data_IF_117419480039
#
_entry.id   IF_117419480039
#
_cell.length_a   1.000
_cell.length_b   1.000
_cell.length_c   1.000
_cell.angle_alpha   90.00
_cell.angle_beta   90.00
_cell.angle_gamma   90.00
#
_symmetry.space_group_name_H-M   'P 1'
#
loop_
_entity.id
_entity.type
_entity.pdbx_description
1 polymer ?
#
# COMPACT_ATOMS: atom_id res chain seq x y z
N UNK A 1 22.77 3.15 15.90
CA UNK A 1 22.04 3.79 14.77
C UNK A 1 23.12 4.08 13.28
N UNK A 2 24.46 4.29 13.39
CA UNK A 2 25.46 4.37 12.30
C UNK A 2 25.34 3.65 11.33
N UNK A 3 25.66 2.50 11.84
CA UNK A 3 25.37 1.18 11.10
C UNK A 3 24.54 0.12 10.58
N UNK A 4 23.36 0.97 10.58
CA UNK A 4 22.42 0.62 9.63
C UNK A 4 21.89 1.24 8.86
N UNK A 5 22.29 2.67 8.65
CA UNK A 5 22.69 3.90 7.66
C UNK A 5 23.44 3.07 6.74
N UNK A 6 24.65 2.75 7.55
CA UNK A 6 26.03 2.17 6.49
C UNK A 6 25.40 0.66 5.85
N UNK A 7 24.70 -0.03 5.91
CA UNK A 7 23.95 -1.05 5.33
C UNK A 7 23.10 -0.61 4.20
N UNK A 8 21.81 0.65 4.62
CA UNK A 8 21.57 0.74 3.34
C UNK A 8 22.26 1.69 2.29
N UNK A 9 23.18 2.39 2.72
CA UNK A 9 23.99 3.09 1.90
C UNK A 9 24.47 2.35 0.80
N UNK A 10 25.15 0.90 1.99
CA UNK A 10 25.90 -0.26 1.12
C UNK A 10 25.21 -1.25 0.11
N UNK A 11 24.14 -1.02 0.46
CA UNK A 11 22.67 -1.66 -0.55
C UNK A 11 22.55 -0.48 -1.82
N UNK A 12 22.65 0.43 -1.40
CA UNK A 12 22.37 1.29 -2.75
C UNK A 12 23.92 1.29 -3.74
N UNK A 13 24.69 1.07 -3.48
CA UNK A 13 26.16 1.52 -3.73
C UNK A 13 26.42 -0.46 -4.34
N UNK A 14 25.99 -1.14 -3.73
CA UNK A 14 26.04 -2.51 -4.39
C UNK A 14 25.08 -2.85 -5.33
N UNK A 15 24.01 -1.98 -5.48
CA UNK A 15 22.91 -2.01 -6.62
C UNK A 15 23.42 -1.27 -7.99
N UNK A 16 24.18 0.31 -7.37
CA UNK A 16 24.82 1.15 -8.23
C UNK A 16 26.14 -0.15 -9.12
N UNK A 17 26.73 -0.43 -8.32
CA UNK A 17 27.98 -0.97 -8.88
C UNK A 17 27.96 -2.46 -10.14
N UNK A 18 26.54 -2.71 -9.51
CA UNK A 18 25.88 -4.14 -10.20
C UNK A 18 25.05 -3.49 -11.20
N UNK A 19 25.06 -2.04 -11.59
CA UNK A 19 24.47 -1.95 -12.94
C UNK A 19 25.68 -1.22 -13.52
N UNK A 20 26.75 -0.93 -13.01
CA UNK A 20 27.99 -0.41 -13.69
C UNK A 20 28.45 -1.77 -14.31
N UNK A 21 28.36 -3.07 -13.58
CA UNK A 21 29.24 -4.00 -14.23
C UNK A 21 28.41 -4.83 -15.13
N UNK A 22 27.06 -5.04 -14.94
CA UNK A 22 26.05 -5.07 -16.18
C UNK A 22 26.30 -4.69 -17.15
N UNK A 23 26.10 -2.82 -17.18
CA UNK A 23 26.25 -2.19 -18.49
C UNK A 23 27.64 -2.34 -19.35
N UNK A 24 28.57 -2.17 -18.81
CA UNK A 24 30.08 -2.50 -19.36
C UNK A 24 30.02 -4.12 -19.54
N UNK A 25 29.65 -5.13 -18.88
CA UNK A 25 29.50 -6.66 -19.16
C UNK A 25 28.81 -6.49 -20.55
N UNK A 26 27.72 -6.24 -20.26
CA UNK A 26 27.01 -6.47 -21.78
C UNK A 26 27.44 -6.19 -23.07
N UNK A 27 28.64 -5.31 -23.41
CA UNK A 27 29.24 -5.23 -24.58
C UNK A 27 29.91 -6.14 -24.81
N UNK A 28 30.41 -7.16 -24.06
CA UNK A 28 31.03 -8.66 -23.84
C UNK A 28 30.21 -9.67 -24.07
N UNK A 29 29.26 -9.64 -23.58
CA UNK A 29 27.91 -10.82 -23.68
C UNK A 29 27.06 -10.06 -23.15
N UNK A 30 25.76 -9.43 -24.58
CA UNK A 30 24.70 -9.09 -24.25
C UNK A 30 23.97 -9.74 -23.43
N UNK A 31 23.85 -11.12 -23.79
CA UNK A 31 22.42 -12.34 -23.37
C UNK A 31 22.46 -12.52 -21.71
N UNK A 32 23.54 -12.49 -21.15
CA UNK A 32 24.10 -12.94 -20.05
C UNK A 32 22.92 -12.32 -18.74
N UNK A 33 22.58 -10.84 -19.24
CA UNK A 33 21.97 -10.09 -18.62
C UNK A 33 20.09 -10.75 -18.70
N UNK A 34 19.93 -11.02 -19.99
CA UNK A 34 18.57 -11.83 -19.75
C UNK A 34 18.39 -13.54 -19.00
N UNK A 35 19.80 -14.26 -19.14
CA UNK A 35 19.81 -15.46 -18.85
C UNK A 35 19.83 -15.39 -17.23
N UNK A 36 20.58 -14.54 -16.53
CA UNK A 36 20.67 -14.66 -14.94
C UNK A 36 20.19 -13.16 -14.32
N UNK A 37 19.07 -13.50 -13.43
CA UNK A 37 18.61 -12.29 -13.01
C UNK A 37 18.97 -12.25 -11.82
N UNK A 38 19.71 -12.80 -10.95
CA UNK A 38 20.08 -13.07 -9.63
C UNK A 38 21.93 -12.44 -9.80
N UNK A 39 22.20 -11.09 -8.90
CA UNK A 39 23.33 -10.27 -9.53
C UNK A 39 24.32 -11.06 -8.81
N UNK A 40 24.46 -11.61 -7.48
CA UNK A 40 25.60 -12.64 -6.82
C UNK A 40 25.86 -14.09 -8.14
N UNK A 41 25.09 -14.64 -8.73
CA UNK A 41 25.12 -15.48 -9.39
C UNK A 41 25.83 -14.69 -10.69
N UNK A 42 25.34 -13.29 -11.57
CA UNK A 42 25.60 -12.94 -12.73
C UNK A 42 27.63 -12.38 -12.62
N UNK A 43 27.75 -12.02 -11.29
CA UNK A 43 28.93 -11.83 -11.23
C UNK A 43 30.14 -12.80 -10.91
N UNK A 44 29.61 -14.15 -10.56
CA UNK A 44 30.51 -15.26 -10.22
C UNK A 44 30.60 -15.62 -11.67
N UNK A 45 29.66 -15.57 -12.72
CA UNK A 45 29.52 -16.06 -14.01
C UNK A 45 30.41 -15.31 -15.15
N UNK A 46 30.60 -14.04 -14.74
CA UNK A 46 31.25 -12.85 -14.89
C UNK A 46 32.98 -13.05 -14.87
N UNK A 47 33.65 -13.41 -13.55
CA UNK A 47 34.29 -13.32 -13.23
C UNK A 47 35.07 -14.79 -13.68
N UNK A 48 34.39 -16.13 -13.88
CA UNK A 48 34.79 -17.44 -14.15
C UNK A 48 35.24 -17.37 -15.59
N UNK A 49 34.17 -16.54 -16.65
CA UNK A 49 33.99 -17.05 -18.17
C UNK A 49 34.92 -15.71 -18.76
N UNK A 50 35.47 -14.54 -18.23
CA UNK A 50 36.04 -13.47 -18.29
C UNK A 50 35.29 -12.73 -19.73
N UNK A 51 36.42 -12.90 -20.99
CA UNK A 51 36.29 -12.62 -22.32
C UNK A 51 36.41 -13.88 -22.99
N UNK A 52 36.38 -15.04 -22.63
CA UNK A 52 36.77 -16.40 -23.25
C UNK A 52 35.05 -16.87 -23.46
N UNK A 53 34.60 -16.50 -24.86
CA UNK A 53 33.29 -17.33 -24.80
C UNK A 53 33.49 -18.15 -25.52
N UNK A 54 34.89 -18.67 -25.94
CA UNK A 54 35.09 -20.31 -26.45
C UNK A 54 34.96 -21.56 -25.69
N UNK A 55 36.19 -21.01 -24.66
CA UNK A 55 35.60 -22.45 -23.67
C UNK A 55 34.76 -22.29 -22.81
N UNK A 56 33.81 -21.75 -22.87
CA UNK A 56 32.77 -22.03 -22.21
C UNK A 56 32.24 -23.04 -21.54
N UNK A 57 32.33 -24.21 -22.08
CA UNK A 57 32.27 -25.46 -21.74
C UNK A 57 33.39 -26.59 -21.05
N UNK A 58 34.26 -25.92 -21.09
CA UNK A 58 35.21 -26.13 -20.41
C UNK A 58 34.82 -25.86 -18.62
N UNK A 59 34.09 -24.72 -18.56
CA UNK A 59 33.68 -24.23 -17.08
C UNK A 59 32.22 -24.93 -16.73
N UNK A 60 31.91 -25.68 -17.30
CA UNK A 60 30.22 -26.43 -17.13
C UNK A 60 30.20 -26.63 -15.72
N UNK A 61 31.65 -27.48 -15.31
CA UNK A 61 31.96 -28.01 -13.99
C UNK A 61 31.77 -27.22 -12.67
N UNK A 62 31.89 -26.18 -12.80
CA UNK A 62 32.35 -25.15 -11.87
C UNK A 62 30.86 -24.36 -12.04
N UNK A 63 30.42 -23.89 -13.14
CA UNK A 63 29.11 -23.08 -13.50
C UNK A 63 27.80 -24.25 -12.41
N UNK A 64 28.15 -25.65 -12.60
CA UNK A 64 27.16 -26.45 -11.90
C UNK A 64 27.14 -26.63 -10.53
N UNK A 65 28.17 -25.87 -9.61
CA UNK A 65 28.00 -25.27 -8.20
C UNK A 65 26.93 -24.77 -7.60
N UNK A 66 26.34 -23.60 -8.29
CA UNK A 66 25.28 -22.54 -8.43
C UNK A 66 24.76 -22.07 -9.58
N UNK A 67 24.66 -22.62 -10.42
CA UNK A 67 23.20 -22.46 -11.25
C UNK A 67 23.12 -23.78 -11.45
N UNK A 68 21.45 -23.95 -11.96
CA UNK A 68 20.81 -25.07 -12.44
C UNK A 68 21.00 -25.53 -13.83
N UNK A 69 20.92 -26.56 -14.47
CA UNK A 69 21.58 -27.08 -15.38
C UNK A 69 20.82 -26.75 -16.51
N UNK A 70 19.41 -26.22 -16.30
CA UNK A 70 18.94 -25.54 -17.88
C UNK A 70 19.26 -23.74 -17.85
N UNK A 71 19.87 -23.63 -17.05
CA UNK A 71 19.94 -21.94 -17.29
C UNK A 71 21.62 -22.32 -17.45
N UNK A 72 22.48 -23.57 -17.30
CA UNK A 72 23.63 -23.68 -17.79
C UNK A 72 23.59 -24.04 -19.13
N UNK A 73 22.51 -24.71 -19.96
CA UNK A 73 22.67 -25.10 -21.36
C UNK A 73 22.51 -23.69 -22.16
N UNK A 74 21.44 -23.11 -21.98
CA UNK A 74 20.71 -21.62 -22.19
C UNK A 74 22.02 -20.90 -22.12
N UNK A 75 22.81 -20.60 -21.14
CA UNK A 75 24.10 -20.00 -21.27
C UNK A 75 25.15 -20.45 -21.71
N UNK A 76 25.61 -21.56 -22.39
CA UNK A 76 26.44 -22.33 -23.17
C UNK A 76 26.02 -21.84 -24.67
N UNK A 77 25.03 -22.03 -24.96
CA UNK A 77 24.21 -22.21 -26.52
C UNK A 77 24.13 -20.66 -26.92
N UNK A 78 23.85 -19.54 -25.91
CA UNK A 78 24.00 -18.44 -26.45
C UNK A 78 25.63 -17.67 -26.10
N UNK A 79 26.45 -18.32 -25.30
CA UNK A 79 27.87 -18.12 -25.35
C UNK A 79 28.21 -18.34 -26.72
N UNK A 80 28.24 -19.31 -27.04
CA UNK A 80 28.82 -19.96 -28.47
C UNK A 80 28.35 -19.31 -29.37
N UNK A 81 26.89 -18.66 -29.78
CA UNK A 81 26.59 -17.59 -30.10
C UNK A 81 26.90 -16.44 -30.58
N UNK A 82 27.22 -15.90 -29.25
CA UNK A 82 27.98 -14.27 -29.13
C UNK A 82 29.23 -14.49 -29.34
N UNK A 83 29.92 -15.74 -29.32
CA UNK A 83 31.18 -15.62 -30.54
C UNK A 83 31.64 -14.74 -31.18
N UNK A 84 30.83 -14.94 -32.39
CA UNK A 84 30.59 -14.55 -33.68
C UNK A 84 30.58 -13.01 -33.64
N UNK A 85 29.63 -12.26 -32.51
CA UNK A 85 29.59 -11.03 -32.72
C UNK A 85 30.13 -10.47 -31.64
N UNK A 86 31.24 -11.16 -31.03
CA UNK A 86 31.89 -10.62 -29.81
C UNK A 86 32.94 -8.94 -29.91
N UNK A 87 33.01 -8.57 -29.09
CA UNK A 87 33.25 -7.12 -29.14
C UNK A 87 34.78 -7.65 -28.12
N UNK A 88 36.23 -7.57 -27.85
CA UNK A 88 37.08 -7.82 -27.22
C UNK A 88 37.19 -6.56 -26.66
N UNK A 89 37.34 -6.43 -24.96
CA UNK A 89 37.48 -5.13 -24.87
C UNK A 89 39.18 -5.26 -24.39
N UNK A 90 39.53 -3.44 -24.35
CA UNK A 90 40.81 -3.39 -23.98
C UNK A 90 41.06 -3.90 -22.59
N UNK A 91 42.51 -4.47 -22.18
CA UNK A 91 42.69 -5.22 -20.87
C UNK A 91 42.64 -4.28 -19.24
N UNK A 92 42.86 -3.26 -20.01
CA UNK A 92 42.66 -1.97 -18.54
C UNK A 92 41.11 -1.54 -18.58
N UNK A 93 40.22 -1.78 -18.95
CA UNK A 93 39.29 -1.78 -19.21
C UNK A 93 38.04 -3.17 -18.52
N UNK A 94 39.21 -3.82 -18.53
CA UNK A 94 38.16 -5.67 -18.56
C UNK A 94 38.87 -5.36 -16.98
N UNK A 95 39.85 -4.97 -16.38
CA UNK A 95 40.62 -5.20 -15.26
C UNK A 95 39.71 -4.36 -14.51
N UNK A 96 39.17 -3.04 -14.95
CA UNK A 96 38.42 -1.97 -14.35
C UNK A 96 37.26 -2.80 -13.72
N UNK A 97 36.24 -3.99 -14.88
CA UNK A 97 35.70 -4.83 -14.63
C UNK A 97 35.91 -5.49 -13.10
N UNK A 98 36.38 -6.04 -13.61
CA UNK A 98 37.10 -6.98 -12.12
C UNK A 98 37.13 -6.71 -11.34
N UNK A 99 37.49 -5.19 -11.35
CA UNK A 99 38.15 -4.78 -9.67
C UNK A 99 36.83 -4.22 -9.57
N UNK A 100 35.95 -3.80 -10.13
CA UNK A 100 34.57 -3.78 -9.78
C UNK A 100 33.73 -4.80 -9.22
N UNK A 101 34.09 -6.17 -9.79
CA UNK A 101 33.40 -7.38 -9.39
C UNK A 101 34.10 -7.72 -8.28
N UNK A 102 35.31 -7.61 -7.79
CA UNK A 102 36.10 -7.66 -6.62
C UNK A 102 35.19 -6.86 -5.29
N UNK A 103 35.47 -5.12 -5.80
CA UNK A 103 34.47 -4.42 -4.61
C UNK A 103 32.97 -4.99 -4.09
N UNK A 104 32.74 -5.35 -5.37
CA UNK A 104 31.34 -5.48 -5.34
C UNK A 104 31.03 -6.88 -4.28
N UNK A 105 32.02 -7.88 -4.58
CA UNK A 105 32.06 -9.10 -3.49
C UNK A 105 32.51 -8.82 -1.83
N UNK A 106 33.68 -7.96 -1.84
CA UNK A 106 34.00 -7.28 -0.60
C UNK A 106 32.45 -6.56 -0.01
N UNK A 107 32.11 -5.77 -0.62
CA UNK A 107 30.69 -5.38 0.09
C UNK A 107 29.54 -6.06 0.48
N UNK A 108 29.43 -6.95 -0.30
CA UNK A 108 28.33 -8.52 0.39
C UNK A 108 28.74 -9.14 1.22
N UNK A 109 30.25 -9.28 1.54
CA UNK A 109 30.77 -10.08 2.33
C UNK A 109 30.61 -9.27 4.08
N UNK A 110 30.88 -7.64 3.44
CA UNK A 110 30.77 -6.90 4.39
C UNK A 110 29.49 -6.57 5.34
N UNK A 111 28.25 -6.74 3.87
CA UNK A 111 26.48 -6.91 4.53
C UNK A 111 26.57 -7.81 5.45
N UNK A 112 27.22 -8.74 5.11
CA UNK A 112 26.63 -10.22 5.39
C UNK A 112 27.24 -10.26 7.21
N UNK A 113 28.46 -9.48 7.46
CA UNK A 113 28.65 -9.47 8.43
C UNK A 113 28.28 -8.51 9.65
N UNK A 114 27.75 -7.74 8.85
CA UNK A 114 26.93 -6.42 9.43
C UNK A 114 25.79 -6.85 9.96
N UNK A 115 25.39 -7.87 9.24
CA UNK A 115 23.58 -8.33 9.22
C UNK A 115 24.19 -8.84 10.48
N UNK A 116 24.83 -10.04 10.32
CA UNK A 116 25.15 -11.03 11.92
C UNK A 116 25.55 -10.50 13.28
N UNK A 117 26.15 -9.32 12.65
CA UNK A 117 26.36 -8.58 14.24
C UNK A 117 25.42 -7.68 15.02
N UNK A 118 24.51 -7.00 13.79
CA UNK A 118 23.29 -6.76 14.39
C UNK A 118 22.15 -7.67 14.85
N UNK A 119 22.26 -9.08 13.97
CA UNK A 119 21.47 -10.28 14.53
C UNK A 119 22.04 -10.69 16.03
N UNK A 120 22.89 -11.08 16.38
CA UNK A 120 23.44 -11.08 18.02
C UNK A 120 23.31 -10.41 18.78
N UNK A 121 23.46 -8.87 18.06
CA UNK A 121 23.14 -8.09 19.42
C UNK A 121 21.70 -7.65 19.43
N UNK A 122 20.80 -7.66 18.37
CA UNK A 122 19.56 -7.50 18.55
C UNK A 122 18.75 -8.46 19.00
N UNK A 123 19.15 -9.77 19.06
CA UNK A 123 18.50 -10.70 20.14
C UNK A 123 18.41 -10.70 21.38
N UNK A 124 19.80 -10.14 21.80
CA UNK A 124 20.02 -9.85 23.54
C UNK A 124 19.09 -8.60 23.55
N UNK A 125 19.14 -7.34 22.72
CA UNK A 125 18.24 -6.41 23.32
C UNK A 125 16.77 -6.19 23.00
N UNK A 126 16.14 -6.93 22.17
CA UNK A 126 15.06 -6.95 21.76
C UNK A 126 14.52 -8.48 21.21
N UNK A 127 14.28 -9.49 22.15
CA UNK A 127 14.43 -10.83 21.55
C UNK A 127 12.67 -11.09 20.99
N UNK A 128 11.80 -10.47 21.62
CA UNK A 128 10.23 -10.70 21.15
C UNK A 128 9.99 -9.91 19.66
N UNK A 129 10.94 -8.94 19.83
CA UNK A 129 10.50 -7.79 18.34
C UNK A 129 11.23 -8.52 16.94
N UNK A 130 12.50 -9.29 17.17
CA UNK A 130 13.34 -9.91 16.56
C UNK A 130 12.76 -11.10 16.48
N UNK A 131 12.09 -12.31 17.21
CA UNK A 131 11.28 -13.65 16.59
C UNK A 131 10.12 -13.24 16.20
N UNK A 132 9.27 -11.76 16.01
CA UNK A 132 8.50 -11.60 15.51
C UNK A 132 8.67 -11.20 14.30
N UNK A 133 9.70 -10.67 13.51
CA UNK A 133 9.90 -9.64 12.82
C UNK A 133 10.84 -9.68 11.67
N UNK A 134 11.75 -10.74 12.85
CA UNK A 134 13.13 -10.59 11.72
C UNK A 134 14.16 -10.26 11.99
N UNK A 135 15.39 -9.83 12.25
CA UNK A 135 16.66 -8.79 12.77
C UNK A 135 16.44 -8.07 12.22
N UNK A 136 16.31 -8.05 10.53
CA UNK A 136 16.95 -6.70 9.59
C UNK A 136 15.37 -5.52 10.16
N UNK A 137 14.18 -5.99 10.01
CA UNK A 137 12.91 -5.50 10.44
C UNK A 137 13.00 -4.76 11.10
N UNK A 138 13.51 -5.26 12.28
CA UNK A 138 14.03 -4.70 14.28
C UNK A 138 14.44 -4.00 14.19
N UNK A 139 15.72 -4.16 13.81
CA UNK A 139 16.88 -3.01 13.71
C UNK A 139 16.44 -1.69 12.72
N UNK A 140 15.62 -1.76 11.38
CA UNK A 140 15.34 -0.76 10.99
C UNK A 140 13.91 0.41 11.46
N UNK A 141 12.83 -0.43 12.37
CA UNK A 141 12.07 0.07 13.20
C UNK A 141 13.24 0.58 14.25
N UNK A 142 13.85 0.08 15.19
CA UNK A 142 14.66 0.60 16.04
C UNK A 142 15.58 2.05 15.48
N UNK A 143 15.83 2.25 14.49
CA UNK A 143 16.56 3.40 13.77
C UNK A 143 16.03 4.17 14.18
N UNK A 144 14.82 4.08 12.90
CA UNK A 144 13.69 5.34 12.70
C UNK A 144 13.35 5.85 13.79
N UNK A 145 12.21 4.93 14.74
CA UNK A 145 12.07 5.11 16.11
C UNK A 145 13.04 5.89 16.65
N UNK A 146 14.34 5.88 17.00
CA UNK A 146 15.32 5.97 18.01
C UNK A 146 16.07 5.63 18.75
N UNK A 147 15.20 4.55 19.68
CA UNK A 147 15.09 3.75 21.00
C UNK A 147 13.55 3.04 20.78
N UNK A 148 14.09 1.78 21.80
CA UNK A 148 12.51 0.84 22.20
C UNK A 148 11.97 1.34 22.75
N UNK A 149 12.39 2.14 23.59
CA UNK A 149 10.98 2.88 24.32
C UNK A 149 10.36 4.10 23.54
N UNK A 150 10.89 4.34 22.61
CA UNK A 150 10.14 5.52 21.59
C UNK A 150 8.84 4.25 20.38
N UNK A 151 9.71 2.98 20.19
CA UNK A 151 9.02 2.43 19.50
C UNK A 151 7.76 1.77 20.39
N UNK A 152 8.20 1.70 21.29
CA UNK A 152 6.96 1.08 22.66
C UNK A 152 5.76 2.36 22.68
N UNK A 153 6.46 3.51 22.74
CA UNK A 153 5.18 4.71 22.73
C UNK A 153 4.36 4.93 21.58
N UNK A 154 4.94 4.69 19.97
CA UNK A 154 4.37 4.67 19.22
C UNK A 154 3.48 3.66 19.02
N UNK A 155 2.28 4.62 18.64
CA UNK A 155 1.01 4.06 18.24
C UNK A 155 0.75 2.71 16.48
N UNK A 156 0.07 1.93 16.73
CA UNK A 156 0.20 1.05 16.13
C UNK A 156 0.26 1.57 14.30
N UNK A 157 -1.04 2.13 14.50
CA UNK A 157 -1.47 3.24 12.98
C UNK A 157 -0.20 3.65 12.37
N UNK A 158 0.75 4.14 13.11
CA UNK A 158 1.95 5.14 12.86
C UNK A 158 2.78 3.57 12.26
N UNK A 159 3.61 2.67 12.78
CA UNK A 159 4.37 2.19 12.69
C UNK A 159 3.82 1.70 11.03
N UNK A 160 3.12 1.57 9.98
CA UNK A 160 3.02 1.01 9.08
C UNK A 160 3.27 1.89 7.65
N UNK A 161 3.40 3.33 8.39
CA UNK A 161 3.95 4.31 7.50
C UNK A 161 5.58 4.61 7.45
N UNK A 162 6.13 4.03 9.00
CA UNK A 162 7.51 4.18 9.14
C UNK A 162 8.36 3.71 7.72
N UNK A 163 9.06 4.67 7.24
CA UNK A 163 10.11 4.13 6.15
C UNK A 163 9.50 4.53 4.83
N UNK A 164 8.48 4.96 4.73
CA UNK A 164 7.87 5.74 3.73
C UNK A 164 8.90 6.72 2.72
N UNK A 165 9.52 6.19 1.99
CA UNK A 165 10.54 7.54 1.15
C UNK A 165 9.72 8.40 0.04
N UNK A 166 9.03 7.76 -0.49
CA UNK A 166 8.05 8.45 -1.54
C UNK A 166 6.81 9.05 -0.99
N UNK A 167 6.45 10.12 -0.43
CA UNK A 167 5.43 10.94 -0.42
C UNK A 167 4.79 11.63 -1.59
N UNK A 168 5.34 12.28 -2.64
CA UNK A 168 5.79 13.23 -3.44
C UNK A 168 5.86 12.79 -5.01
N UNK A 169 5.58 11.69 -5.66
CA UNK A 169 5.75 11.34 -7.00
C UNK A 169 4.34 11.96 -7.86
N UNK A 170 4.84 12.82 -8.05
CA UNK A 170 3.23 14.26 -8.53
C UNK A 170 2.55 13.22 -9.57
N UNK A 171 2.84 12.19 -10.23
CA UNK A 171 2.15 10.88 -10.97
C UNK A 171 0.92 10.74 -10.07
N UNK A 172 -0.07 10.78 -10.31
CA UNK A 172 -1.76 10.85 -9.36
C UNK A 172 -2.05 9.19 -10.08
N UNK A 173 -1.29 8.57 -10.27
CA UNK A 173 -2.03 6.78 -10.93
C UNK A 173 -1.54 5.72 -10.23
N UNK A 174 -1.26 5.47 -9.02
CA UNK A 174 -1.51 4.44 -8.72
C UNK A 174 -1.92 4.15 -7.40
N UNK A 175 -3.43 3.31 -7.43
CA UNK A 175 -4.29 3.12 -6.27
C UNK A 175 -3.45 2.56 -5.00
N UNK A 176 -2.60 2.86 -4.93
CA UNK A 176 -1.13 1.84 -3.44
C UNK A 176 -2.44 2.71 -2.19
N UNK A 177 -3.66 2.36 -1.90
CA UNK A 177 -3.78 2.83 -0.82
C UNK A 177 -2.75 2.21 0.74
N UNK A 178 -1.87 1.20 0.33
CA UNK A 178 -0.78 0.44 1.20
C UNK A 178 0.21 0.98 1.50
N UNK A 179 0.47 1.91 2.61
CA UNK A 179 1.72 2.41 3.04
C UNK A 179 2.61 1.83 2.76
N UNK A 180 3.76 1.94 1.83
CA UNK A 180 5.22 0.95 1.68
C UNK A 180 6.03 1.44 2.56
N UNK A 181 5.84 1.10 3.74
CA UNK A 181 6.94 1.28 5.12
C UNK A 181 7.76 0.11 5.14
N UNK A 182 8.70 0.13 6.03
CA UNK A 182 9.30 -1.33 6.40
C UNK A 182 8.65 -2.72 6.47
N UNK A 183 7.88 -2.66 8.04
CA UNK A 183 6.70 -3.89 7.59
C UNK A 183 6.23 -4.37 6.36
N UNK A 184 5.68 -3.63 5.08
CA UNK A 184 5.60 -3.58 3.81
C UNK A 184 6.50 -4.89 3.14
N UNK A 185 8.06 -4.53 2.88
CA UNK A 185 9.27 -5.25 2.75
C UNK A 185 8.76 -6.24 3.94
N UNK A 186 8.60 -6.88 4.29
CA UNK A 186 8.81 -7.90 5.42
C UNK A 186 8.43 -8.81 4.97
N UNK A 187 9.03 -10.29 4.93
CA UNK A 187 8.64 -11.54 4.35
C UNK A 187 7.24 -11.90 4.83
N UNK A 188 6.57 -11.88 6.16
CA UNK A 188 5.04 -12.09 6.36
C UNK A 188 4.42 -11.42 4.76
N UNK A 189 4.71 -9.99 4.74
CA UNK A 189 3.66 -9.61 4.19
C UNK A 189 4.25 -9.40 2.68
N UNK A 190 5.22 -9.41 2.10
CA UNK A 190 5.85 -8.94 0.91
C UNK A 190 5.01 -10.13 -0.09
N UNK A 191 4.82 -11.31 0.34
CA UNK A 191 4.38 -12.01 -0.95
C UNK A 191 2.79 -12.23 -0.83
N UNK A 192 1.94 -11.25 -0.16
CA UNK A 192 0.67 -11.39 -0.47
C UNK A 192 -0.43 -10.74 -0.86
N UNK A 193 -1.52 -11.23 -1.74
CA UNK A 193 -2.19 -10.30 -2.60
C UNK A 193 -2.45 -8.70 -1.70
N UNK A 194 -2.74 -8.15 -2.92
CA UNK A 194 -3.00 -6.59 -1.95
C UNK A 194 -4.10 -6.16 -1.66
N UNK A 195 -5.20 -7.15 -1.56
CA UNK A 195 -6.22 -7.26 -1.19
C UNK A 195 -5.99 -6.86 0.57
N UNK A 196 -5.24 -8.12 0.91
CA UNK A 196 -4.91 -8.72 2.35
C UNK A 196 -4.25 -7.79 2.81
N UNK A 197 -2.90 -7.52 2.05
CA UNK A 197 -2.07 -6.73 2.89
C UNK A 197 -2.16 -5.71 3.65
N UNK A 198 -3.09 -4.70 3.42
CA UNK A 198 -3.57 -3.62 4.20
C UNK A 198 -4.37 -4.33 5.64
N UNK A 199 -4.69 -4.98 5.33
CA UNK A 199 -5.05 -5.86 6.92
C UNK A 199 -4.30 -6.44 7.40
N UNK A 200 -3.53 -7.35 7.05
CA UNK A 200 -2.03 -8.15 7.34
C UNK A 200 -1.32 -6.67 8.21
N UNK A 201 -0.88 -5.69 7.55
CA UNK A 201 -0.35 -4.68 7.77
C UNK A 201 -0.75 -3.71 9.39
N UNK A 202 -1.69 -3.79 9.34
CA UNK A 202 -2.67 -3.13 10.67
C UNK A 202 -2.40 -4.39 11.54
N UNK A 203 -2.84 -5.97 11.75
CA UNK A 203 -2.38 -7.08 12.31
C UNK A 203 -1.42 -7.35 12.84
N UNK A 204 -0.08 -7.00 11.79
CA UNK A 204 1.42 -7.32 12.18
C UNK A 204 1.69 -5.64 13.19
N UNK A 205 1.52 -4.65 13.07
CA UNK A 205 1.61 -3.18 13.70
C UNK A 205 1.04 -3.45 15.29
N UNK A 206 -0.16 -4.18 14.83
CA UNK A 206 -0.45 -4.11 16.28
C UNK A 206 0.62 -4.89 17.43
N UNK A 207 0.63 -6.07 16.53
CA UNK A 207 1.46 -6.98 17.14
C UNK A 207 3.03 -6.69 17.60
N UNK A 208 3.56 -5.79 16.65
CA UNK A 208 4.71 -5.56 16.82
C UNK A 208 5.01 -4.29 18.01
N UNK A 209 3.87 -3.59 18.37
CA UNK A 209 3.84 -2.19 19.47
C UNK A 209 3.42 -3.01 20.95
N UNK A 210 2.98 -4.36 20.68
CA UNK A 210 2.75 -5.25 22.09
C UNK A 210 4.43 -6.17 22.34
N UNK A 211 4.95 -6.60 21.06
CA UNK A 211 6.11 -6.57 21.30
C UNK A 211 7.70 -5.99 21.56
N UNK A 212 7.51 -5.00 21.18
CA UNK A 212 8.13 -3.53 21.45
C UNK A 212 8.00 -3.19 23.27
N UNK A 213 6.91 -3.44 23.62
CA UNK A 213 6.63 -2.88 25.14
C UNK A 213 7.16 -4.02 26.31
N UNK A 214 6.67 -5.53 25.22
CA UNK A 214 7.21 -6.75 26.38
C UNK A 214 8.75 -6.63 26.30
N UNK A 215 9.87 -6.37 25.59
CA UNK A 215 11.38 -6.06 25.09
C UNK A 215 11.39 -4.85 26.30
N UNK A 216 10.58 -3.44 26.12
CA UNK A 216 10.95 -2.85 27.31
C UNK A 216 11.01 -3.09 28.57
N UNK A 217 9.66 -4.00 29.01
CA UNK A 217 9.50 -4.37 29.78
C UNK A 217 10.59 -5.65 30.92
N UNK A 218 11.12 -6.27 29.10
CA UNK A 218 12.15 -6.99 30.09
C UNK A 218 10.93 -8.52 30.35
N UNK A 219 10.10 -8.65 30.45
CA UNK A 219 8.98 -9.72 31.23
C UNK A 219 9.29 -10.98 30.56
N UNK A 220 9.74 -11.13 29.46
CA UNK A 220 10.01 -12.49 28.60
C UNK A 220 11.32 -12.41 27.77
N UNK A 221 12.59 -12.63 28.65
CA UNK A 221 13.87 -12.27 27.86
C UNK A 221 13.75 -13.48 26.48
N UNK A 222 13.30 -14.93 26.75
CA UNK A 222 13.56 -16.01 25.84
C UNK A 222 13.16 -16.01 24.96
N UNK A 223 12.05 -14.60 24.36
CA UNK A 223 11.65 -14.74 22.68
C UNK A 223 10.38 -15.15 22.33
N UNK A 224 9.58 -16.34 23.56
CA UNK A 224 9.09 -16.92 23.46
C UNK A 224 7.14 -16.11 22.96
N UNK A 225 6.77 -15.08 23.85
CA UNK A 225 5.85 -14.62 23.18
C UNK A 225 6.11 -14.04 22.03
N UNK A 226 7.31 -13.46 21.34
CA UNK A 226 7.44 -13.06 20.19
C UNK A 226 7.12 -14.54 18.88
N UNK A 227 7.35 -15.10 19.38
CA UNK A 227 7.25 -16.55 18.30
C UNK A 227 5.70 -17.03 18.46
N UNK A 228 4.58 -16.70 19.26
CA UNK A 228 3.46 -16.86 19.56
C UNK A 228 2.67 -15.80 19.05
N UNK A 229 2.95 -14.43 19.07
CA UNK A 229 2.57 -13.30 18.14
C UNK A 229 3.04 -13.78 17.01
N UNK A 230 3.76 -13.98 16.43
CA UNK A 230 3.76 -14.52 14.73
C UNK A 230 3.21 -15.81 14.25
N UNK A 231 2.75 -16.71 15.22
CA UNK A 231 1.89 -17.72 15.09
C UNK A 231 0.52 -16.97 14.37
N UNK A 232 0.27 -16.54 15.76
CA UNK A 232 -1.09 -15.76 15.16
C UNK A 232 -1.09 -14.64 14.00
N UNK A 233 -0.34 -14.15 13.79
CA UNK A 233 -0.16 -13.47 12.77
C UNK A 233 -0.82 -13.90 11.53
N UNK A 234 0.32 -15.05 11.13
CA UNK A 234 0.24 -15.80 10.28
C UNK A 234 -1.03 -16.90 10.29
N UNK A 235 -1.29 -17.05 11.47
CA UNK A 235 -2.89 -17.54 11.16
C UNK A 235 -3.84 -16.76 10.80
N UNK A 236 -3.95 -15.04 11.53
CA UNK A 236 -5.07 -14.36 11.01
C UNK A 236 -4.56 -14.28 9.22
N UNK A 237 -3.80 -14.10 8.87
CA UNK A 237 -3.26 -14.06 7.46
C UNK A 237 -4.23 -15.09 6.42
N UNK A 238 -4.02 -16.52 6.87
CA UNK A 238 -4.21 -17.76 6.45
C UNK A 238 -5.69 -17.48 6.16
N UNK A 239 -6.64 -17.23 7.65
CA UNK A 239 -7.82 -17.15 7.60
C UNK A 239 -8.76 -15.99 6.73
N UNK A 240 -7.63 -14.95 6.29
CA UNK A 240 -8.38 -13.53 5.04
C UNK A 240 -8.18 -14.33 4.11
N UNK A 241 -6.81 -15.52 3.71
CA UNK A 241 -6.48 -15.67 2.29
C UNK A 241 -7.75 -17.02 2.05
N UNK A 242 -8.18 -17.43 2.64
CA UNK A 242 -8.92 -18.89 2.86
C UNK A 242 -10.73 -17.76 2.41
N UNK A 243 -11.37 -18.46 1.36
CA UNK A 243 -12.43 -17.69 0.49
C UNK A 243 -13.44 -18.20 1.67
N UNK A 244 -14.58 -17.34 1.47
CA UNK A 244 -15.71 -17.71 2.50
C UNK A 244 -15.99 -18.64 2.24
N UNK A 245 -16.92 -19.47 2.70
CA UNK A 245 -17.37 -21.12 3.03
C UNK A 245 -18.61 -20.42 1.94
N UNK A 246 -18.77 -21.62 0.74
CA UNK A 246 -20.28 -21.21 0.47
C UNK A 246 -21.30 -21.40 0.91
N UNK A 247 -22.06 -20.76 1.13
CA UNK A 247 -23.05 -20.57 2.05
C UNK A 247 -24.24 -21.57 0.86
N UNK A 248 -24.58 -22.47 1.22
CA UNK A 248 -26.33 -22.99 0.64
C UNK A 248 -27.27 -21.79 -0.13
N UNK A 249 -27.56 -22.61 -1.34
CA UNK A 249 -28.84 -21.66 -2.39
C UNK A 249 -29.89 -21.03 -1.39
N UNK A 250 -30.23 -19.96 -0.15
CA UNK A 250 -31.54 -20.01 0.08
C UNK A 250 -32.68 -20.20 -0.05
N UNK A 251 -33.58 -20.96 0.07
CA UNK A 251 -35.03 -21.24 -0.56
C UNK A 251 -35.49 -20.10 -0.55
N UNK A 252 -35.57 -19.76 -1.18
CA UNK A 252 -37.13 -18.75 -1.50
C UNK A 252 -38.23 -19.21 -0.44
N UNK A 253 -38.86 -17.93 0.32
CA UNK A 253 -40.38 -18.31 0.76
C UNK A 253 -41.32 -18.96 0.20
N UNK A 254 -42.08 -20.33 1.62
CA UNK A 254 -42.90 -20.83 0.47
C UNK A 254 -44.05 -20.00 -0.32
N UNK A 255 -44.53 -19.67 -1.64
CA UNK A 255 -45.93 -18.91 -1.44
C UNK A 255 -47.03 -19.41 -0.96
N UNK A 256 -46.98 -18.78 0.68
CA UNK A 256 -48.29 -19.24 1.44
C UNK A 256 -48.87 -17.41 1.34
N UNK A 257 -50.59 -17.36 0.67
CA UNK A 257 -50.52 -16.07 1.09
C UNK A 257 -51.25 -16.02 2.76
N UNK A 258 -50.53 -14.43 3.11
CA UNK A 258 -50.76 -14.38 4.75
C UNK A 258 -51.58 -12.73 4.08
N UNK A 259 -52.74 -12.85 5.32
CA UNK A 259 -53.62 -11.75 5.14
C UNK A 259 -52.78 -10.59 5.72
N UNK A 260 -53.28 -9.54 4.71
CA UNK A 260 -52.35 -8.13 5.30
C UNK A 260 -52.42 -7.63 6.17
N UNK A 261 -51.50 -7.22 7.02
CA UNK A 261 -51.58 -6.09 8.22
C UNK A 261 -52.22 -4.70 7.61
N UNK A 262 -53.32 -4.42 7.89
CA UNK A 262 -53.43 -3.70 7.79
C UNK A 262 -53.32 -2.25 8.83
N UNK A 263 -52.55 -0.93 8.90
CA UNK A 263 -51.96 -0.18 9.58
C UNK A 263 -51.61 1.15 9.27
N UNK A 264 -52.57 2.15 9.95
CA UNK A 264 -53.26 3.52 9.34
C UNK A 264 -51.93 4.81 9.97
N UNK A 265 -50.88 4.16 10.58
CA UNK A 265 -50.00 5.26 10.97
C UNK A 265 -49.04 6.13 9.92
N UNK A 266 -48.83 7.21 10.45
CA UNK A 266 -48.34 8.59 9.84
C UNK A 266 -46.96 8.07 8.95
N UNK A 267 -46.25 7.15 9.42
CA UNK A 267 -45.17 6.21 8.77
C UNK A 267 -45.34 5.44 8.00
N UNK A 268 -46.36 4.69 8.07
CA UNK A 268 -46.78 3.86 7.31
C UNK A 268 -47.81 4.39 5.81
N UNK A 269 -48.39 5.46 6.03
CA UNK A 269 -48.93 6.31 5.19
C UNK A 269 -48.08 6.73 4.14
N UNK A 270 -46.54 7.60 4.69
CA UNK A 270 -45.94 8.58 4.19
C UNK A 270 -44.97 7.11 3.39
N UNK A 271 -44.67 6.18 3.93
CA UNK A 271 -43.83 4.82 2.94
C UNK A 271 -44.85 4.16 2.01
N UNK A 272 -46.12 3.95 2.38
CA UNK A 272 -46.94 3.93 0.92
C UNK A 272 -46.71 4.68 0.09
N UNK A 273 -47.17 6.07 0.36
CA UNK A 273 -47.32 7.09 -0.42
C UNK A 273 -45.89 7.62 -1.86
N UNK A 274 -45.25 6.33 -1.00
CA UNK A 274 -43.57 6.95 -1.57
C UNK A 274 -43.58 5.78 -2.78
N UNK A 275 -44.02 4.24 -2.21
CA UNK A 275 -44.51 3.50 -3.49
C UNK A 275 -45.33 3.30 -4.26
N UNK A 276 -46.61 3.65 -4.01
CA UNK A 276 -47.76 3.85 -4.76
C UNK A 276 -47.12 4.73 -6.04
N UNK A 277 -48.11 4.39 -7.51
CA UNK A 277 -48.01 5.42 -8.46
C UNK A 277 -48.55 6.83 -8.35
N UNK A 278 -47.97 7.45 -8.34
CA UNK A 278 -48.29 9.12 -8.20
C UNK A 278 -49.49 9.65 -9.06
N UNK A 279 -50.58 10.52 -8.64
CA UNK A 279 -51.53 10.48 -9.40
C UNK A 279 -50.99 11.51 -10.54
N UNK A 280 -50.16 12.03 -11.22
CA UNK A 280 -50.16 12.02 -12.49
C UNK A 280 -49.65 10.83 -13.57
N UNK A 281 -48.67 9.83 -12.58
CA UNK A 281 -48.93 8.55 -12.90
C UNK A 281 -50.27 7.73 -13.58
N UNK A 282 -50.89 7.73 -12.48
CA UNK A 282 -52.39 7.07 -12.27
C UNK A 282 -52.82 7.90 -13.44
N UNK A 283 -52.93 9.53 -13.86
CA UNK A 283 -53.48 9.95 -14.62
C UNK A 283 -53.34 9.94 -16.02
N UNK A 284 -52.18 9.51 -16.31
CA UNK A 284 -51.41 8.71 -17.62
C UNK A 284 -52.01 8.07 -17.80
N UNK A 285 -51.83 6.73 -17.07
CA UNK A 285 -52.57 5.26 -17.47
C UNK A 285 -54.01 5.50 -17.72
N UNK A 286 -54.55 6.70 -17.85
CA UNK A 286 -56.24 6.63 -18.29
C UNK A 286 -55.81 7.43 -19.44
N UNK A 287 -56.59 6.44 -20.17
CA UNK A 287 -56.93 6.86 -22.10
C UNK A 287 -58.12 7.34 -22.06
N UNK A 288 -58.38 8.18 -22.88
CA UNK A 288 -59.88 9.31 -23.32
C UNK A 288 -59.99 8.13 -24.56
N UNK A 289 -61.24 7.35 -24.68
CA UNK A 289 -61.67 7.00 -25.42
C UNK A 289 -62.30 7.42 -26.69
N UNK A 290 -61.82 7.30 -28.02
CA UNK A 290 -62.32 7.98 -29.24
C UNK A 290 -61.39 8.87 -29.68
N UNK A 291 -60.56 9.43 -28.64
CA UNK A 291 -59.51 10.84 -28.90
C UNK A 291 -58.12 10.23 -29.29
N UNK A 292 -57.55 10.37 -30.39
CA UNK A 292 -55.55 10.44 -30.20
C UNK A 292 -54.94 11.15 -28.66
N UNK A 293 -54.31 10.01 -28.59
CA UNK A 293 -53.65 10.47 -26.96
C UNK A 293 -52.53 11.17 -27.56
N UNK A 294 -52.02 12.28 -27.03
CA UNK A 294 -50.84 13.37 -26.68
C UNK A 294 -49.77 12.14 -26.46
N UNK A 295 -48.68 12.34 -27.10
CA UNK A 295 -47.61 11.64 -27.26
C UNK A 295 -46.19 12.97 -27.32
N UNK A 296 -45.33 12.67 -26.57
CA UNK A 296 -44.33 13.36 -26.54
C UNK A 296 -42.58 12.45 -26.94
N UNK A 297 -42.39 12.88 -27.34
CA UNK A 297 -41.67 11.97 -27.84
C UNK A 297 -39.95 11.93 -27.07
N UNK A 298 -39.75 10.88 -26.00
CA UNK A 298 -38.43 10.95 -25.14
C UNK A 298 -37.10 11.24 -25.85
N UNK A 299 -35.95 11.60 -25.10
CA UNK A 299 -34.93 11.48 -25.30
C UNK A 299 -33.94 10.52 -25.99
N UNK A 300 -34.62 9.20 -26.32
CA UNK A 300 -34.11 7.82 -26.51
C UNK A 300 -35.02 8.08 -27.76
N UNK A 301 -35.84 8.55 -28.71
CA UNK A 301 -36.91 8.81 -29.58
C UNK A 301 -38.01 7.77 -29.67
N UNK A 302 -38.39 7.58 -28.66
CA UNK A 302 -39.58 6.89 -28.38
C UNK A 302 -40.51 7.39 -28.03
N UNK A 303 -41.96 7.21 -28.33
CA UNK A 303 -43.07 7.91 -28.15
C UNK A 303 -44.05 7.52 -26.64
N UNK A 304 -43.91 8.38 -25.75
CA UNK A 304 -44.78 8.51 -24.78
C UNK A 304 -45.95 9.42 -24.48
N UNK A 305 -46.64 8.03 -24.32
CA UNK A 305 -48.24 8.65 -24.09
C UNK A 305 -48.01 9.02 -23.26
N UNK A 306 -49.17 10.16 -23.22
CA UNK A 306 -49.39 11.14 -21.83
C UNK A 306 -50.96 10.94 -21.06
N UNK A 307 -51.79 9.70 -21.56
CA UNK A 307 -53.05 10.28 -21.34
C UNK A 307 -53.69 11.13 -20.68
N UNK A 308 -54.77 11.29 -19.83
CA UNK A 308 -54.85 12.23 -18.76
C UNK A 308 -54.53 13.35 -18.01
N UNK A 309 -52.64 12.82 -17.90
CA UNK A 309 -51.91 13.51 -17.04
C UNK A 309 -52.01 15.09 -17.41
N UNK A 310 -52.03 16.03 -18.50
CA UNK A 310 -52.14 16.92 -19.18
C UNK A 310 -53.21 17.57 -18.64
N UNK A 311 -54.37 17.04 -17.97
CA UNK A 311 -55.43 17.97 -17.63
C UNK A 311 -54.95 18.95 -16.43
N UNK A 312 -55.68 20.59 -16.79
CA UNK A 312 -55.10 21.01 -15.46
C UNK A 312 -55.61 20.79 -13.89
N UNK A 313 -56.56 19.55 -13.47
CA UNK A 313 -56.98 18.93 -12.46
C UNK A 313 -56.07 18.26 -11.93
N UNK A 314 -54.93 17.64 -12.34
CA UNK A 314 -54.00 16.68 -12.05
C UNK A 314 -53.00 17.45 -11.32
N UNK A 315 -52.37 17.12 -10.30
CA UNK A 315 -51.34 17.86 -9.18
C UNK A 315 -50.43 17.17 -9.43
N UNK A 316 -49.04 17.51 -9.14
CA UNK A 316 -47.90 17.12 -9.26
C UNK A 316 -47.66 16.45 -7.81
N UNK A 317 -47.49 15.76 -7.51
CA UNK A 317 -46.80 15.48 -5.67
C UNK A 317 -45.30 15.01 -5.78
N UNK A 318 -44.80 16.07 -4.38
CA UNK A 318 -43.28 16.24 -3.86
C UNK A 318 -42.92 14.65 -3.39
N UNK A 319 -44.21 13.72 -2.98
CA UNK A 319 -43.98 13.01 -2.47
C UNK A 319 -43.30 11.57 -2.80
N UNK A 320 -43.75 11.71 -4.23
CA UNK A 320 -42.42 10.51 -4.72
C UNK A 320 -41.26 11.23 -5.25
N UNK A 321 -40.72 11.95 -5.03
CA UNK A 321 -39.36 12.36 -5.46
C UNK A 321 -38.47 11.71 -4.97
N UNK A 322 -37.35 11.13 -5.93
CA UNK A 322 -36.27 10.29 -5.90
C UNK A 322 -35.85 10.68 -4.61
N UNK A 323 -35.24 10.02 -3.25
CA UNK A 323 -34.57 10.36 -2.20
C UNK A 323 -33.65 9.46 -2.18
N UNK A 324 -32.27 10.07 -2.17
CA UNK A 324 -30.69 9.17 -2.27
C UNK A 324 -30.89 8.18 -1.23
N UNK A 325 -30.06 7.15 -0.91
CA UNK A 325 -30.13 5.92 -0.08
C UNK A 325 -28.88 6.50 0.87
N UNK A 326 -29.49 5.71 1.92
CA UNK A 326 -28.42 6.24 3.53
C UNK A 326 -26.59 6.31 3.11
N UNK A 327 -26.17 5.27 2.46
CA UNK A 327 -24.76 4.88 1.72
C UNK A 327 -24.79 5.97 1.04
N UNK A 328 -25.29 6.66 0.36
CA UNK A 328 -24.94 7.63 -1.02
C UNK A 328 -24.53 8.97 -0.22
N UNK A 329 -25.73 9.34 0.95
CA UNK A 329 -26.23 10.36 1.50
C UNK A 329 -24.82 10.33 2.65
N UNK A 330 -24.29 9.48 3.00
CA UNK A 330 -23.53 9.64 3.77
C UNK A 330 -22.16 9.70 3.02
N UNK A 331 -21.66 9.17 1.64
CA UNK A 331 -20.63 9.53 0.93
C UNK A 331 -20.73 10.89 0.54
N UNK A 332 -21.76 11.30 -0.01
CA UNK A 332 -22.09 13.30 -0.36
C UNK A 332 -21.98 14.08 1.19
N UNK A 333 -22.04 13.34 2.12
CA UNK A 333 -21.90 14.33 3.08
C UNK A 333 -20.27 14.33 3.47
N UNK A 334 -19.53 13.30 3.30
CA UNK A 334 -17.80 13.26 3.39
C UNK A 334 -17.49 13.84 2.40
N UNK A 335 -18.00 13.36 1.23
CA UNK A 335 -17.46 14.42 0.29
C UNK A 335 -17.33 16.09 0.29
N UNK A 336 -18.29 16.03 0.68
CA UNK A 336 -18.91 17.69 0.89
C UNK A 336 -17.93 18.19 2.47
N UNK A 337 -17.86 17.50 3.03
CA UNK A 337 -17.26 18.16 4.61
C UNK A 337 -15.58 18.36 4.16
N UNK A 338 -14.85 17.47 3.36
CA UNK A 338 -13.63 17.43 3.10
C UNK A 338 -13.20 18.35 2.39
N UNK A 339 -14.66 19.12 1.11
CA UNK A 339 -14.04 20.36 0.10
C UNK A 339 -14.10 21.34 0.88
N UNK A 340 -14.95 21.41 2.21
CA UNK A 340 -15.36 22.56 2.73
C UNK A 340 -14.13 22.78 3.81
N UNK A 341 -13.52 21.24 4.02
CA UNK A 341 -12.47 21.98 5.39
C UNK A 341 -10.80 22.41 4.36
N UNK A 342 -10.88 21.56 3.12
CA UNK A 342 -10.22 22.07 2.16
C UNK A 342 -9.84 23.59 1.55
N UNK A 343 -11.45 24.15 1.12
CA UNK A 343 -11.71 25.55 1.38
C UNK A 343 -10.95 25.95 2.54
N UNK A 344 -11.78 25.81 3.49
CA UNK A 344 -11.09 26.33 4.96
C UNK A 344 -9.45 26.57 5.08
N UNK A 345 -8.99 25.50 4.91
CA UNK A 345 -7.32 25.48 4.83
C UNK A 345 -6.63 26.25 3.82
N UNK A 346 -7.45 26.38 2.49
CA UNK A 346 -6.70 27.41 1.44
C UNK A 346 -7.11 28.82 1.96
N UNK A 347 -8.31 29.06 2.73
CA UNK A 347 -8.29 30.53 3.16
C UNK A 347 -7.86 30.71 4.03
N UNK A 348 -7.44 30.03 5.42
CA UNK A 348 -6.37 30.07 6.14
C UNK A 348 -4.86 30.83 5.70
N UNK A 349 -4.18 29.37 5.17
CA UNK A 349 -3.02 29.84 4.39
C UNK A 349 -3.10 31.65 3.65
N UNK A 350 -4.21 31.51 3.05
CA UNK A 350 -3.86 33.06 2.05
C UNK A 350 -4.27 34.26 3.09
N UNK A 351 -4.91 33.80 4.36
CA UNK A 351 -4.99 35.06 5.43
C UNK A 351 -4.16 35.15 6.20
N UNK A 352 -3.11 34.35 6.45
CA UNK A 352 -2.14 34.44 7.70
C UNK A 352 -0.78 34.86 7.29
N UNK A 353 -0.63 34.08 5.17
CA UNK A 353 0.42 34.73 4.81
C UNK A 353 0.04 36.17 4.49
N UNK A 354 -1.35 36.96 4.00
CA UNK A 354 -1.46 38.25 4.25
C UNK A 354 -1.27 38.76 5.60
N UNK A 355 -1.14 38.43 6.66
CA UNK A 355 -0.76 39.06 8.32
C UNK A 355 0.49 39.08 8.34
N UNK A 356 1.34 37.52 7.97
CA UNK A 356 2.78 37.79 7.99
C UNK A 356 3.71 38.80 7.66
N UNK A 357 2.54 39.26 6.47
CA UNK A 357 3.27 40.20 5.31
C UNK A 357 3.30 41.78 6.38
N UNK A 358 2.24 42.11 7.45
CA UNK A 358 2.35 42.81 7.91
C UNK A 358 2.75 43.48 8.66
N UNK A 359 3.38 42.09 9.61
CA UNK A 359 4.54 42.42 10.69
C UNK A 359 6.12 42.37 10.72
N UNK A 360 6.20 42.90 9.51
CA UNK A 360 8.03 42.90 8.94
C UNK A 360 7.54 44.73 9.04
N UNK A 361 7.66 45.34 10.32
CA UNK A 361 8.55 46.74 10.15
C UNK A 361 8.84 46.96 11.83
N UNK A 362 9.14 47.51 12.67
CA UNK A 362 9.39 47.96 13.97
C UNK A 362 10.04 46.70 14.83
N UNK A 363 10.98 46.25 14.82
CA UNK A 363 11.81 46.87 16.34
C UNK A 363 11.82 47.72 17.54
N UNK A 364 11.29 47.21 18.31
CA UNK A 364 12.46 47.89 19.52
C UNK A 364 11.93 47.29 21.24
N UNK A 365 12.93 47.44 21.63
CA UNK A 365 13.17 46.91 23.28
C UNK A 365 11.64 46.87 23.93
N UNK A 366 10.91 46.00 24.72
CA UNK A 366 11.20 45.85 26.22
C UNK A 366 10.51 44.42 26.66
N UNK A 367 11.23 44.39 27.79
CA UNK A 367 11.54 43.29 29.13
C UNK A 367 9.86 42.36 28.67
N UNK A 368 9.50 41.32 29.78
CA UNK A 368 8.72 40.39 29.89
C UNK A 368 8.33 40.62 31.40
N UNK A 369 7.25 40.89 32.65
CA UNK A 369 7.45 40.81 33.72
C UNK A 369 6.66 39.83 33.98
N UNK A 370 6.21 38.99 35.02
CA UNK A 370 5.96 38.33 35.47
C UNK A 370 3.93 38.25 35.66
N UNK A 371 3.45 36.48 35.45
CA UNK A 371 2.41 35.98 36.41
C UNK A 371 1.18 36.51 35.45
N UNK A 372 0.62 35.22 35.31
CA UNK A 372 -0.91 34.76 35.61
C UNK A 372 -1.57 33.67 35.37
N UNK A 373 -0.95 32.35 36.14
CA UNK A 373 -1.84 30.84 36.03
C UNK A 373 -3.12 31.56 36.87
N UNK A 374 -4.40 30.95 36.92
CA UNK A 374 -5.70 30.89 37.98
C UNK A 374 -6.74 32.04 36.59
N UNK A 375 -7.49 30.88 36.75
CA UNK A 375 -8.77 29.89 37.10
C UNK A 375 -9.40 29.36 36.08
N UNK A 376 -9.68 27.77 36.36
CA UNK A 376 -10.91 27.55 35.83
C UNK A 376 -12.19 28.32 36.23
N UNK A 377 -13.17 28.44 35.28
CA UNK A 377 -14.18 28.39 36.05
C UNK A 377 -15.77 27.39 35.11
N UNK A 378 -16.38 26.60 35.94
CA UNK A 378 -17.50 25.81 35.28
C UNK A 378 -18.45 26.56 34.60
N UNK A 379 -18.94 26.26 34.20
CA UNK A 379 -20.57 26.39 33.78
C UNK A 379 -21.62 25.39 33.17
N UNK A 380 -22.56 24.77 34.21
CA UNK A 380 -23.63 24.40 34.78
C UNK A 380 -24.45 24.06 33.66
#
# INVERSE_FOLDING_TARGET
>A
MQINKLINIIQYESGFLFGFIKQKYSVVFPELVSIITNPEDFIKVAELIKQDLVSIRDYESHLKQFLTSDKILVLIMSGLQSVKTQFILNEADFNAILNACTEYKKLQQLLAELSSFIRTKLINFTPNLSSLLGPVTSAQLLIQTGSLQQLSSTPACNLASLGVKELSSTTKRINSSVQMGYLYHNEIIKYLPPDTTKSALRILSAKVTLAARIDLAKSSPNGELGKKYRDEVVDKINKQLLPPEASGIKPLPKPTEFKSKRRGGRKVRKLKQRLQMSEMAKAQNILKFGEMEDSYLDAFGNEVGMGLSKDPSVKANANTKATISKGMKSRLGNDNNEKKRHLDSVLDEDFSSIFQMSKKTTADTASPPLNKWVNGSMKK
#
